data_IF_826797759532
#
_entry.id   IF_826797759532
#
_cell.length_a   1.000
_cell.length_b   1.000
_cell.length_c   1.000
_cell.angle_alpha   90.00
_cell.angle_beta   90.00
_cell.angle_gamma   90.00
#
_symmetry.space_group_name_H-M   'P 1'
#
loop_
_entity.id
_entity.type
_entity.pdbx_description
1 polymer ?
#
# COMPACT_ATOMS: atom_id res chain seq x y z
N UNK A 1 11.12 11.65 -10.87
CA UNK A 1 9.82 11.58 -12.19
C UNK A 1 9.17 10.86 -11.12
N UNK A 2 7.56 10.67 -11.07
CA UNK A 2 6.68 9.84 -10.54
C UNK A 2 5.25 10.06 -11.30
N UNK A 3 4.25 9.20 -10.79
CA UNK A 3 3.04 9.13 -11.33
C UNK A 3 2.11 10.28 -10.15
N UNK A 4 3.03 9.96 -8.80
CA UNK A 4 1.88 11.31 -7.73
C UNK A 4 3.21 11.95 -7.06
N UNK A 5 3.27 12.71 -6.22
CA UNK A 5 3.92 13.71 -5.61
C UNK A 5 5.08 13.08 -5.38
N UNK A 6 5.78 14.03 -6.13
CA UNK A 6 7.59 13.35 -5.54
C UNK A 6 8.14 14.04 -4.54
N UNK A 7 8.16 14.72 -3.75
CA UNK A 7 8.16 15.31 -2.45
C UNK A 7 7.34 14.14 -1.76
N UNK A 8 6.20 13.86 -1.88
CA UNK A 8 5.66 12.59 -0.84
C UNK A 8 6.44 11.45 -1.32
N UNK A 9 6.58 10.85 -2.19
CA UNK A 9 7.72 9.91 -2.53
C UNK A 9 9.00 9.79 -1.91
N UNK A 10 9.86 11.15 -1.73
CA UNK A 10 11.05 11.21 -1.30
C UNK A 10 10.76 11.36 -0.03
N UNK A 11 9.68 11.83 0.65
CA UNK A 11 9.69 11.97 2.30
C UNK A 11 9.41 10.42 2.70
N UNK A 12 8.30 9.94 1.98
CA UNK A 12 8.14 8.07 2.60
C UNK A 12 9.35 7.53 2.25
N UNK A 13 9.92 7.86 1.40
CA UNK A 13 11.29 6.94 1.21
C UNK A 13 12.69 6.72 2.16
N UNK A 14 12.67 8.07 2.55
CA UNK A 14 13.39 8.54 3.43
C UNK A 14 13.45 8.46 4.99
N UNK A 15 11.96 8.00 5.35
CA UNK A 15 11.21 7.28 6.48
C UNK A 15 11.83 6.16 7.05
N UNK A 16 11.82 5.72 8.57
CA UNK A 16 11.91 4.75 8.76
C UNK A 16 10.82 3.88 8.19
N UNK A 17 11.39 2.23 7.75
CA UNK A 17 10.69 1.82 7.81
C UNK A 17 9.19 1.41 8.90
N UNK A 18 7.84 1.21 8.55
CA UNK A 18 7.23 0.51 9.93
C UNK A 18 6.35 0.27 9.46
N UNK A 19 5.47 -0.83 9.94
CA UNK A 19 4.40 -1.71 9.85
C UNK A 19 3.54 -2.62 10.80
N UNK A 20 2.59 -2.40 10.53
CA UNK A 20 1.39 -3.50 11.86
C UNK A 20 1.60 -4.45 12.04
N UNK A 21 2.26 -4.95 13.17
CA UNK A 21 2.99 -6.22 13.70
C UNK A 21 2.05 -6.82 14.38
N UNK A 22 1.99 -8.45 13.68
CA UNK A 22 0.83 -9.21 13.67
C UNK A 22 1.13 -10.39 14.86
N UNK A 23 0.36 -10.66 15.69
CA UNK A 23 0.42 -12.12 17.00
C UNK A 23 1.18 -13.00 16.54
N UNK A 24 1.26 -13.19 15.58
CA UNK A 24 1.98 -14.30 14.91
C UNK A 24 3.49 -13.98 14.76
N UNK A 25 3.86 -13.28 14.57
CA UNK A 25 5.32 -12.62 14.88
C UNK A 25 6.01 -12.88 15.95
N UNK A 26 6.74 -13.62 16.09
CA UNK A 26 7.59 -14.26 16.91
C UNK A 26 8.90 -13.58 17.18
N UNK A 27 9.34 -13.20 16.63
CA UNK A 27 10.94 -12.72 16.41
C UNK A 27 10.79 -10.68 15.94
N UNK A 28 11.14 -9.93 16.83
CA UNK A 28 11.12 -8.63 16.16
C UNK A 28 12.17 -8.34 15.55
N UNK A 29 12.33 -7.80 14.11
CA UNK A 29 13.03 -7.96 13.20
C UNK A 29 14.91 -6.78 14.27
N UNK A 30 15.51 -7.02 13.65
CA UNK A 30 17.34 -6.58 13.93
C UNK A 30 16.89 -4.68 13.82
N UNK A 31 17.80 -4.37 14.83
CA UNK A 31 17.34 -3.21 15.17
C UNK A 31 15.76 -2.25 14.85
N UNK A 32 14.95 -2.57 15.25
CA UNK A 32 13.64 -2.16 15.31
C UNK A 32 12.89 -2.11 16.80
N UNK A 33 12.04 -1.11 16.88
CA UNK A 33 10.94 -0.71 17.76
C UNK A 33 10.08 -0.79 17.55
N UNK A 34 9.27 -1.93 18.29
CA UNK A 34 7.83 -2.18 19.32
C UNK A 34 7.32 -0.68 19.67
N UNK A 35 6.64 -0.14 18.83
CA UNK A 35 5.43 1.29 19.29
C UNK A 35 3.88 0.84 19.44
N UNK A 36 3.70 0.18 20.55
CA UNK A 36 1.68 -0.56 20.47
C UNK A 36 1.76 -1.56 19.61
N UNK A 37 0.69 -1.11 18.39
CA UNK A 37 0.45 -1.81 17.11
C UNK A 37 1.36 -2.00 16.30
N UNK A 38 2.42 -0.99 16.23
CA UNK A 38 3.24 -0.99 14.85
C UNK A 38 5.08 -1.54 15.17
N UNK A 39 6.01 -1.57 14.50
CA UNK A 39 7.18 -1.98 14.34
C UNK A 39 7.56 -0.61 13.72
N UNK A 40 8.93 -0.33 14.04
CA UNK A 40 9.40 0.92 13.44
C UNK A 40 10.89 0.31 13.17
N UNK A 41 11.16 -0.10 12.11
CA UNK A 41 12.55 -0.36 11.07
C UNK A 41 13.88 0.75 11.75
N UNK A 42 15.02 0.61 12.06
CA UNK A 42 16.26 1.63 11.67
C UNK A 42 16.06 2.09 10.18
N UNK A 43 16.51 0.90 9.71
CA UNK A 43 16.31 0.97 8.12
C UNK A 43 15.50 2.51 7.63
N UNK A 44 16.28 2.28 6.41
CA UNK A 44 15.14 3.71 5.53
C UNK A 44 14.56 2.47 4.31
N UNK A 45 12.79 2.90 3.86
CA UNK A 45 11.81 2.32 3.93
C UNK A 45 12.49 2.27 2.15
N UNK A 46 13.31 2.81 1.78
CA UNK A 46 14.07 2.59 0.19
C UNK A 46 14.99 1.42 -0.05
N UNK A 47 15.24 1.18 1.75
CA UNK A 47 16.40 0.22 1.77
C UNK A 47 15.78 -1.36 2.04
N UNK A 48 14.78 -1.42 1.82
CA UNK A 48 13.62 -2.84 2.66
C UNK A 48 12.48 -2.94 1.21
N UNK A 49 12.88 -4.14 1.32
CA UNK A 49 12.46 -4.47 -0.33
C UNK A 49 11.79 -5.76 0.39
N UNK A 50 10.76 -6.01 -0.26
CA UNK A 50 9.26 -6.60 0.28
C UNK A 50 9.07 -8.20 -0.68
N UNK A 51 9.00 -9.20 -0.81
CA UNK A 51 8.27 -10.44 -1.54
C UNK A 51 7.08 -10.08 -1.99
N UNK A 52 6.25 -10.08 -2.99
CA UNK A 52 4.51 -9.82 -3.02
C UNK A 52 4.43 -10.25 -3.95
N UNK A 53 2.86 -10.05 -4.63
CA UNK A 53 2.38 -10.95 -5.34
C UNK A 53 1.21 -10.17 -5.87
N UNK A 54 0.84 -10.35 -7.29
CA UNK A 54 -0.32 -9.16 -7.74
C UNK A 54 -0.77 -9.88 -9.00
N UNK A 55 -1.70 -9.84 -9.80
CA UNK A 55 -2.57 -10.80 -10.50
C UNK A 55 -1.17 -10.66 -11.78
N UNK A 56 -0.90 -9.28 -12.32
CA UNK A 56 -0.12 -8.81 -13.02
C UNK A 56 0.85 -8.42 -13.28
N UNK A 57 1.82 -8.76 -12.06
CA UNK A 57 3.03 -8.68 -11.89
C UNK A 57 3.83 -9.96 -11.77
N UNK A 58 3.03 -10.67 -10.79
CA UNK A 58 3.09 -12.15 -10.34
C UNK A 58 4.26 -11.78 -9.09
N UNK A 59 5.27 -12.45 -9.12
CA UNK A 59 6.03 -12.36 -7.83
C UNK A 59 7.01 -10.86 -8.30
N UNK A 60 6.43 -10.04 -7.70
CA UNK A 60 7.76 -8.78 -7.41
C UNK A 60 7.80 -8.63 -6.23
N UNK A 61 9.24 -7.66 -5.91
CA UNK A 61 10.16 -7.03 -5.13
C UNK A 61 9.19 -5.95 -4.88
N UNK A 62 8.57 -5.71 -3.62
CA UNK A 62 8.54 -4.13 -3.49
C UNK A 62 8.95 -3.26 -2.51
N UNK A 63 9.12 -1.68 -2.40
CA UNK A 63 9.53 -1.01 -1.18
C UNK A 63 8.68 -1.28 -0.19
N UNK A 64 8.55 -1.53 0.51
CA UNK A 64 8.45 -1.30 2.34
C UNK A 64 8.02 -0.04 2.83
N UNK A 65 7.12 0.85 1.97
CA UNK A 65 7.22 2.13 2.23
C UNK A 65 5.86 2.13 3.32
N UNK A 66 6.18 2.57 4.68
CA UNK A 66 4.94 2.92 5.66
C UNK A 66 4.10 3.93 4.88
N UNK A 67 2.78 3.53 5.55
CA UNK A 67 1.60 4.24 5.08
C UNK A 67 0.91 4.59 6.45
N UNK A 68 -0.60 5.03 6.32
CA UNK A 68 -1.07 5.20 7.84
C UNK A 68 -2.06 4.39 7.75
N UNK A 69 -2.89 2.95 7.02
CA UNK A 69 -3.44 1.94 6.65
C UNK A 69 -2.72 0.97 7.11
N UNK A 70 -0.76 0.47 7.04
CA UNK A 70 -0.41 -0.09 7.62
C UNK A 70 -0.78 -0.50 9.10
N UNK A 71 -1.09 0.99 9.77
CA UNK A 71 -1.09 0.81 11.12
C UNK A 71 -2.55 0.77 11.88
N UNK A 72 -3.25 1.66 10.99
CA UNK A 72 -4.72 1.52 11.56
C UNK A 72 -5.20 0.29 11.03
N UNK A 73 -5.17 -0.27 9.52
CA UNK A 73 -5.95 -1.98 9.42
C UNK A 73 -5.60 -2.48 10.44
N UNK A 74 -4.29 -2.57 10.93
CA UNK A 74 -3.47 -3.98 12.00
C UNK A 74 -4.07 -3.41 13.13
N UNK A 75 -4.68 -2.04 13.78
CA UNK A 75 -5.42 -2.12 14.78
C UNK A 75 -6.65 -2.10 14.65
N UNK A 76 -7.57 -1.77 14.05
CA UNK A 76 -8.63 -1.84 13.58
C UNK A 76 -9.06 -3.46 13.41
N UNK A 77 -7.98 -4.13 12.89
CA UNK A 77 -8.82 -6.45 13.15
C UNK A 77 -8.18 -6.69 14.07
N UNK A 78 -7.30 -5.67 15.05
CA UNK A 78 -7.16 -6.52 16.68
C UNK A 78 -8.09 -7.05 17.34
N UNK A 79 -7.92 -7.84 17.65
CA UNK A 79 -9.25 -8.68 18.38
C UNK A 79 -8.76 -8.86 19.93
N UNK A 80 -9.53 -8.70 21.00
CA UNK A 80 -9.08 -8.52 22.63
C UNK A 80 -8.16 -7.22 23.02
N UNK A 81 -7.65 -7.09 24.10
CA UNK A 81 -7.26 -6.02 24.72
C UNK A 81 -5.66 -5.71 23.63
N UNK A 82 -5.78 -4.32 23.04
CA UNK A 82 -4.73 -3.59 22.40
C UNK A 82 -3.13 -3.62 22.61
N UNK A 83 -2.80 -3.66 24.06
CA UNK A 83 -1.62 -3.90 24.56
C UNK A 83 -0.95 -5.29 24.74
N UNK A 84 -2.10 -6.52 24.75
CA UNK A 84 -1.37 -7.92 24.47
C UNK A 84 -3.19 -8.26 23.94
N UNK A 85 -2.91 -8.07 22.46
CA UNK A 85 -4.32 -9.00 21.95
C UNK A 85 -4.25 -10.21 21.77
N UNK A 86 -4.79 -11.06 21.84
CA UNK A 86 -5.82 -12.17 20.87
C UNK A 86 -4.71 -12.97 19.53
N UNK A 87 -5.74 -11.75 18.78
CA UNK A 87 -5.36 -11.50 17.48
C UNK A 87 -5.14 -10.36 17.14
N UNK A 88 -3.82 -10.05 15.88
CA UNK A 88 -3.82 -9.17 14.94
C UNK A 88 -2.86 -9.58 13.71
N UNK A 89 -3.51 -8.68 12.60
CA UNK A 89 -1.96 -9.38 11.43
C UNK A 89 -1.27 -8.18 10.93
N UNK A 90 0.17 -8.97 10.68
CA UNK A 90 0.59 -8.23 10.21
C UNK A 90 0.68 -7.26 8.67
N UNK A 91 0.52 -6.11 8.69
CA UNK A 91 -0.05 -5.07 7.33
C UNK A 91 1.19 -4.32 7.46
N UNK A 92 1.36 -4.08 5.63
CA UNK A 92 2.72 -3.41 5.11
C UNK A 92 2.14 -3.12 4.13
N UNK A 93 2.63 -1.91 3.05
CA UNK A 93 2.92 -1.24 1.77
C UNK A 93 3.73 -2.51 1.39
N UNK A 94 3.53 -3.46 -0.24
CA UNK A 94 4.34 -3.51 -0.64
C UNK A 94 4.29 -2.96 -1.95
N UNK A 95 5.10 -1.16 -2.30
CA UNK A 95 5.23 -0.94 -3.23
C UNK A 95 6.31 -1.10 -4.04
N UNK A 96 5.17 -1.46 -5.66
CA UNK A 96 6.34 -1.35 -6.82
C UNK A 96 5.71 0.04 -7.74
N UNK A 97 6.64 0.93 -7.21
CA UNK A 97 5.76 2.00 -8.47
C UNK A 97 6.56 1.68 -9.87
N UNK A 98 6.04 3.13 -10.59
CA UNK A 98 6.74 2.78 -12.38
C UNK A 98 8.25 2.79 -12.52
N UNK A 99 8.47 2.29 -13.57
CA UNK A 99 9.57 2.44 -13.78
C UNK A 99 10.22 3.61 -13.84
N UNK A 100 10.09 4.48 -14.00
CA UNK A 100 10.63 5.70 -13.67
C UNK A 100 11.15 6.24 -12.59
N UNK A 101 9.94 5.75 -11.78
CA UNK A 101 10.13 6.29 -9.92
C UNK A 101 10.91 5.04 -9.41
N UNK A 102 10.98 3.90 -9.85
CA UNK A 102 12.23 3.37 -9.22
C UNK A 102 13.51 3.77 -9.79
N UNK A 103 13.46 4.18 -11.10
CA UNK A 103 15.05 4.88 -10.87
C UNK A 103 15.06 6.00 -10.58
N UNK A 104 14.11 6.97 -10.17
CA UNK A 104 14.21 8.23 -9.48
C UNK A 104 14.56 7.53 -8.00
N UNK A 105 14.18 6.47 -7.26
CA UNK A 105 14.14 6.34 -5.78
C UNK A 105 16.01 5.88 -6.27
N UNK A 106 16.67 5.09 -6.93
CA UNK A 106 18.22 5.04 -6.84
C UNK A 106 18.74 5.74 -6.35
N UNK A 107 18.36 7.11 -7.57
CA UNK A 107 19.00 8.62 -7.08
C UNK A 107 19.21 8.95 -5.16
N UNK A 108 18.51 8.36 -4.43
CA UNK A 108 18.17 8.44 -3.44
C UNK A 108 19.00 7.58 -2.46
N UNK A 109 19.94 7.28 -2.95
CA UNK A 109 21.52 6.91 -2.05
C UNK A 109 22.12 7.31 -1.89
N UNK A 110 21.75 6.71 -0.23
CA UNK A 110 22.54 7.10 1.46
C UNK A 110 21.61 8.49 1.79
N UNK A 111 20.38 8.90 1.21
CA UNK A 111 19.31 10.10 2.00
C UNK A 111 19.58 10.77 1.45
N UNK A 112 20.93 11.53 0.22
CA UNK A 112 21.16 12.51 -0.20
C UNK A 112 19.93 12.61 -0.98
N UNK A 113 19.45 14.08 -1.11
CA UNK A 113 18.29 14.57 -2.50
C UNK A 113 19.27 15.38 -2.96
N UNK A 114 20.58 15.98 -3.04
CA UNK A 114 21.45 17.10 -3.72
C UNK A 114 22.04 16.04 -4.62
N UNK A 115 21.72 15.15 -5.27
CA UNK A 115 21.46 14.74 -6.97
C UNK A 115 20.11 15.04 -7.93
N UNK A 116 19.20 15.39 -7.09
CA UNK A 116 18.19 15.62 -7.50
C UNK A 116 18.25 17.42 -7.95
N UNK A 117 17.46 17.37 -9.51
CA UNK A 117 17.81 18.41 -10.48
C UNK A 117 16.35 19.05 -10.38
N UNK A 118 15.64 17.92 -11.05
CA UNK A 118 14.39 18.14 -11.18
C UNK A 118 13.33 17.15 -10.74
N UNK A 119 12.28 17.39 -10.28
CA UNK A 119 10.88 16.94 -10.00
C UNK A 119 9.81 17.41 -10.83
N UNK A 120 9.21 16.14 -11.19
CA UNK A 120 8.52 16.24 -12.21
C UNK A 120 7.34 14.64 -12.08
N UNK A 121 6.17 15.12 -12.06
CA UNK A 121 4.95 13.96 -11.55
C UNK A 121 4.34 13.99 -13.65
N UNK A 122 4.63 12.60 -13.41
CA UNK A 122 4.34 12.08 -15.53
C UNK A 122 3.00 11.79 -15.09
N UNK A 123 1.99 12.49 -16.36
CA UNK A 123 1.20 12.62 -16.30
C UNK A 123 0.21 12.72 -18.01
N UNK A 124 0.88 13.37 -18.49
CA UNK A 124 0.86 13.34 -20.12
C UNK A 124 1.17 12.78 -21.25
N UNK A 125 2.37 12.28 -20.64
CA UNK A 125 3.43 11.54 -21.53
C UNK A 125 2.88 9.99 -21.08
N UNK A 126 2.51 9.72 -20.40
CA UNK A 126 2.07 8.07 -19.49
C UNK A 126 1.62 8.01 -21.39
N UNK A 127 2.21 6.86 -22.18
CA UNK A 127 1.52 5.98 -23.64
C UNK A 127 0.85 5.00 -23.22
N UNK A 128 1.64 4.10 -22.55
CA UNK A 128 0.35 2.70 -21.89
C UNK A 128 0.58 2.39 -20.35
N UNK A 129 0.35 1.54 -20.13
CA UNK A 129 0.01 1.38 -18.34
C UNK A 129 -0.77 0.91 -17.59
N UNK A 130 -0.96 0.80 -16.22
CA UNK A 130 -2.12 0.62 -15.45
C UNK A 130 -1.64 0.74 -14.12
N UNK A 131 -2.44 1.36 -13.08
CA UNK A 131 -2.06 1.24 -11.16
C UNK A 131 -2.84 0.26 -11.29
N UNK A 132 -2.17 -1.14 -10.53
CA UNK A 132 -2.48 -2.35 -9.88
C UNK A 132 -2.49 -1.86 -8.68
N UNK A 133 -3.81 -1.95 -7.90
CA UNK A 133 -3.49 -0.83 -7.05
C UNK A 133 -5.27 -1.99 -5.82
N UNK A 134 -4.75 -2.89 -4.57
CA UNK A 134 -5.37 -4.19 -3.86
C UNK A 134 -4.44 -4.17 -2.39
N UNK A 135 -5.75 -4.94 -2.39
CA UNK A 135 -5.11 -5.42 -0.72
C UNK A 135 -4.62 -7.08 -1.45
N UNK A 136 -3.63 -7.88 -0.39
CA UNK A 136 -3.18 -9.26 -0.80
C UNK A 136 -3.11 -9.79 0.67
N UNK A 137 -4.00 -10.48 0.73
CA UNK A 137 -4.16 -11.11 1.80
C UNK A 137 -3.53 -12.68 2.06
N UNK A 138 -2.40 -12.72 2.64
CA UNK A 138 -1.38 -14.45 2.88
C UNK A 138 -1.91 -15.01 4.26
N UNK A 139 -2.42 -16.39 3.85
CA UNK A 139 -2.64 -17.68 5.31
C UNK A 139 -2.16 -18.64 5.24
N UNK A 140 -2.24 -19.19 6.42
CA UNK A 140 -1.48 -20.76 6.42
C UNK A 140 -2.71 -21.56 6.68
N UNK A 141 -4.30 -20.84 6.51
CA UNK A 141 -4.94 -21.88 6.43
C UNK A 141 -6.17 -21.59 5.13
N UNK A 142 -5.95 -20.41 4.16
CA UNK A 142 -6.64 -20.65 3.32
C UNK A 142 -5.56 -20.06 1.94
N UNK A 143 -5.67 -20.22 0.49
CA UNK A 143 -5.53 -19.75 -0.65
C UNK A 143 -5.00 -18.17 -0.07
N UNK A 144 -3.75 -17.84 -0.86
CA UNK A 144 -3.78 -16.29 -0.54
C UNK A 144 -5.03 -15.69 -1.63
N UNK A 145 -4.69 -14.31 -1.58
CA UNK A 145 -6.30 -13.84 -1.94
C UNK A 145 -5.82 -12.23 -2.29
N UNK A 146 -5.77 -11.73 -3.74
CA UNK A 146 -6.02 -10.48 -4.18
C UNK A 146 -7.37 -10.04 -4.47
N UNK A 147 -7.51 -8.91 -3.73
CA UNK A 147 -8.47 -8.35 -4.33
C UNK A 147 -8.29 -6.64 -4.33
N UNK A 148 -8.25 -6.14 -5.82
CA UNK A 148 -8.26 -4.59 -5.62
C UNK A 148 -8.87 -4.07 -7.50
N UNK A 149 -8.15 -3.02 -8.19
CA UNK A 149 -8.02 -2.38 -9.32
C UNK A 149 -7.06 -2.54 -9.89
N UNK A 150 -7.69 -2.70 -11.51
CA UNK A 150 -6.70 -2.84 -12.63
C UNK A 150 -6.65 -1.37 -13.45
N UNK A 151 -6.42 -0.28 -13.18
CA UNK A 151 -7.15 1.12 -13.80
C UNK A 151 -6.01 1.21 -14.59
N UNK A 152 -6.24 1.03 -16.11
CA UNK A 152 -5.62 1.57 -16.91
C UNK A 152 -5.38 2.81 -17.70
N UNK A 153 -4.31 3.67 -17.62
CA UNK A 153 -4.44 5.26 -18.34
C UNK A 153 -5.57 5.27 -19.02
N UNK A 154 -5.71 4.61 -20.32
CA UNK A 154 -6.58 4.98 -21.36
C UNK A 154 -7.85 4.78 -21.14
N UNK A 155 -8.52 4.12 -19.36
CA UNK A 155 -9.99 4.08 -19.20
C UNK A 155 -9.84 5.39 -18.22
N UNK A 156 -8.66 5.73 -17.33
CA UNK A 156 -8.72 6.83 -16.22
C UNK A 156 -8.73 8.47 -17.44
N UNK A 157 -8.52 8.51 -18.57
CA UNK A 157 -8.43 9.55 -19.53
C UNK A 157 -9.80 9.43 -20.41
N UNK A 158 -10.70 8.57 -20.48
CA UNK A 158 -11.72 8.56 -20.89
C UNK A 158 -13.02 9.20 -19.92
N UNK A 159 -12.60 8.95 -18.15
CA UNK A 159 -13.02 8.94 -17.11
C UNK A 159 -13.29 10.65 -16.76
N UNK A 160 -12.00 11.29 -16.48
CA UNK A 160 -11.69 12.32 -15.94
C UNK A 160 -10.87 12.62 -16.76
N UNK A 161 -10.96 14.36 -17.08
CA UNK A 161 -9.71 14.72 -17.48
C UNK A 161 -8.67 15.23 -16.29
N UNK A 162 -7.47 15.68 -16.65
CA UNK A 162 -6.75 15.59 -16.12
C UNK A 162 -6.21 14.82 -14.83
N UNK A 163 -6.40 13.25 -15.39
CA UNK A 163 -5.97 12.13 -14.25
C UNK A 163 -4.96 11.28 -15.14
N UNK A 164 -3.84 10.69 -14.46
CA UNK A 164 -3.45 9.43 -14.88
C UNK A 164 -4.61 8.16 -13.73
N UNK A 165 -4.44 7.12 -13.87
CA UNK A 165 -4.75 6.22 -13.15
C UNK A 165 -4.69 6.37 -11.89
N UNK A 166 -3.54 6.39 -11.17
CA UNK A 166 -2.82 6.29 -9.79
C UNK A 166 -3.75 7.81 -9.13
N UNK A 167 -3.88 8.68 -10.12
CA UNK A 167 -4.63 10.02 -9.54
C UNK A 167 -5.87 9.45 -9.54
N UNK A 168 -6.77 8.77 -10.52
CA UNK A 168 -8.10 8.85 -10.43
C UNK A 168 -8.38 8.39 -9.27
N UNK A 169 -7.70 6.96 -9.39
CA UNK A 169 -7.98 6.22 -7.80
C UNK A 169 -8.16 7.11 -6.90
N UNK A 170 -7.06 7.95 -6.51
CA UNK A 170 -7.05 8.93 -5.26
C UNK A 170 -7.96 9.57 -5.12
N UNK A 171 -8.63 10.42 -6.06
CA UNK A 171 -9.37 11.51 -6.43
C UNK A 171 -10.60 10.53 -6.12
N UNK A 172 -11.25 9.57 -6.71
CA UNK A 172 -12.13 8.73 -6.89
C UNK A 172 -12.93 8.50 -5.24
N UNK A 173 -11.89 7.77 -4.45
CA UNK A 173 -12.11 7.77 -3.00
C UNK A 173 -12.37 9.14 -2.51
N UNK A 174 -11.47 9.91 -2.45
CA UNK A 174 -11.53 11.83 -2.03
C UNK A 174 -13.50 11.57 -2.04
N UNK A 175 -13.56 12.03 -3.32
CA UNK A 175 -14.76 12.06 -3.41
C UNK A 175 -16.14 11.46 -2.64
N UNK A 176 -15.59 10.43 -3.10
CA UNK A 176 -16.65 9.05 -2.30
C UNK A 176 -16.98 9.75 -0.64
N UNK A 177 -15.52 9.58 -0.06
CA UNK A 177 -15.44 10.35 1.57
C UNK A 177 -16.07 11.30 1.68
N UNK A 178 -16.12 11.92 0.42
CA UNK A 178 -16.75 13.43 0.73
C UNK A 178 -18.12 13.75 0.95
N UNK A 179 -18.66 12.98 -0.37
CA UNK A 179 -20.10 12.59 -0.11
C UNK A 179 -20.56 11.56 1.27
N UNK A 180 -19.72 11.05 1.48
CA UNK A 180 -20.03 10.17 3.02
C UNK A 180 -19.92 11.36 4.31
N UNK A 181 -18.72 12.13 4.45
CA UNK A 181 -18.93 13.20 4.92
C UNK A 181 -20.45 13.90 5.06
N UNK A 182 -20.79 14.26 4.02
CA UNK A 182 -21.98 15.50 3.78
C UNK A 182 -23.04 14.15 4.07
N UNK A 183 -22.82 13.00 3.89
CA UNK A 183 -24.52 12.39 4.56
C UNK A 183 -23.91 12.00 6.14
N UNK A 184 -22.65 11.95 6.53
CA UNK A 184 -22.92 11.40 8.03
C UNK A 184 -22.06 13.08 9.01
N UNK A 185 -22.54 13.46 9.16
CA UNK A 185 -21.74 15.25 9.50
C UNK A 185 -21.29 15.49 10.73
N UNK A 186 -21.80 14.35 11.87
CA UNK A 186 -21.61 14.26 12.63
C UNK A 186 -20.63 13.31 13.86
N UNK A 187 -20.14 12.58 12.77
CA UNK A 187 -18.94 11.26 13.59
C UNK A 187 -18.20 11.24 14.06
N UNK A 188 -17.03 12.92 13.82
CA UNK A 188 -16.27 13.55 14.24
C UNK A 188 -15.14 13.17 13.62
N UNK A 189 -14.22 12.67 14.51
CA UNK A 189 -12.82 12.39 13.96
C UNK A 189 -13.07 10.75 13.11
N UNK A 190 -12.73 10.13 11.84
CA UNK A 190 -12.84 8.76 11.76
C UNK A 190 -11.64 8.72 11.07
N UNK A 191 -11.25 7.76 10.44
CA UNK A 191 -10.35 7.24 9.65
C UNK A 191 -10.84 5.66 8.45
N UNK A 192 -10.66 5.40 7.42
CA UNK A 192 -11.20 5.18 6.56
C UNK A 192 -11.74 3.49 6.76
N UNK A 193 -11.55 3.07 7.78
CA UNK A 193 -11.89 1.65 8.32
C UNK A 193 -13.48 1.58 9.04
N UNK A 194 -13.35 2.97 9.53
CA UNK A 194 -14.74 3.19 10.61
C UNK A 194 -16.13 4.24 9.16
N UNK A 195 -15.51 4.07 8.12
CA UNK A 195 -16.92 5.06 6.91
C UNK A 195 -17.44 3.57 6.35
N UNK A 196 -19.24 4.01 6.21
CA UNK A 196 -19.66 2.34 5.42
C UNK A 196 -18.76 2.12 4.14
N UNK A 197 -17.97 1.15 3.87
CA UNK A 197 -17.61 1.04 2.90
C UNK A 197 -18.51 0.47 1.71
N UNK A 198 -19.69 0.13 1.93
CA UNK A 198 -20.48 0.23 0.65
C UNK A 198 -20.84 1.18 0.09
N UNK A 199 -21.34 2.37 0.97
CA UNK A 199 -21.42 3.76 0.74
C UNK A 199 -19.94 4.35 -0.20
N UNK A 200 -19.00 4.21 0.01
CA UNK A 200 -17.87 4.16 -0.25
C UNK A 200 -17.73 3.64 -1.77
N UNK A 201 -17.96 2.30 -1.91
CA UNK A 201 -17.50 1.28 -2.92
C UNK A 201 -18.49 1.89 -4.26
N UNK A 202 -20.29 2.27 -3.76
CA UNK A 202 -20.77 2.24 -4.48
C UNK A 202 -20.96 3.44 -5.33
N UNK A 203 -20.17 4.63 -4.66
CA UNK A 203 -19.30 5.84 -5.43
C UNK A 203 -18.35 5.47 -6.55
N UNK A 204 -17.55 5.31 -5.92
CA UNK A 204 -16.30 5.42 -6.91
C UNK A 204 -15.56 4.42 -7.31
N UNK A 205 -16.46 3.07 -7.14
CA UNK A 205 -16.09 1.47 -7.94
C UNK A 205 -16.04 1.97 -9.68
N UNK A 206 -17.03 2.40 -9.58
CA UNK A 206 -16.78 2.92 -11.36
C UNK A 206 -15.56 3.29 -11.89
N UNK A 207 -15.03 4.58 -10.92
CA UNK A 207 -13.94 4.78 -11.14
C UNK A 207 -12.46 3.52 -11.45
N UNK A 208 -12.67 2.97 -10.37
CA UNK A 208 -11.92 1.88 -10.00
C UNK A 208 -11.84 0.67 -10.76
N UNK A 209 -13.04 0.37 -11.89
CA UNK A 209 -13.18 -0.83 -12.83
C UNK A 209 -11.73 -0.86 -13.56
N UNK A 210 -11.31 -2.18 -13.91
CA UNK A 210 -11.89 -3.42 -13.35
C UNK A 210 -11.46 -3.72 -12.27
N UNK A 211 -12.25 -4.45 -10.97
CA UNK A 211 -11.99 -4.51 -9.90
C UNK A 211 -11.68 -6.35 -10.25
N UNK A 212 -10.67 -6.60 -10.20
CA UNK A 212 -10.02 -8.25 -10.07
C UNK A 212 -9.81 -8.77 -8.45
N UNK A 213 -10.33 -10.21 -8.55
CA UNK A 213 -10.38 -10.65 -7.75
C UNK A 213 -9.64 -12.14 -8.04
N UNK A 214 -8.24 -12.61 -7.14
CA UNK A 214 -7.75 -13.61 -7.77
C UNK A 214 -7.09 -14.54 -6.28
N UNK A 215 -7.54 -15.70 -6.20
CA UNK A 215 -7.06 -16.84 -5.44
C UNK A 215 -5.57 -17.32 -6.14
N UNK A 216 -4.65 -17.33 -4.92
CA UNK A 216 -3.25 -18.08 -5.82
C UNK A 216 -2.93 -19.31 -4.80
N UNK A 217 -2.05 -19.94 -4.63
CA UNK A 217 -1.16 -21.17 -3.97
C UNK A 217 0.10 -20.01 -3.64
N UNK A 218 0.05 -18.49 -3.84
CA UNK A 218 1.27 -18.35 -3.23
C UNK A 218 1.28 -17.86 -2.16
N UNK A 219 2.74 -18.23 -1.64
CA UNK A 219 3.34 -17.77 -0.12
C UNK A 219 4.99 -17.61 -0.81
N UNK A 220 5.49 -16.54 0.56
CA UNK A 220 6.92 -16.23 0.42
C UNK A 220 7.74 -17.61 0.64
N UNK A 221 9.14 -17.77 -0.45
CA UNK A 221 9.92 -18.96 -0.66
C UNK A 221 8.98 -20.14 -1.09
N UNK A 222 8.08 -19.77 -1.67
CA UNK A 222 7.32 -21.19 -2.13
C UNK A 222 6.75 -22.13 -0.87
N UNK A 223 6.24 -21.78 0.24
CA UNK A 223 5.56 -22.14 1.18
C UNK A 223 6.31 -23.10 2.04
N UNK A 224 7.51 -22.88 2.33
CA UNK A 224 8.43 -23.93 2.92
C UNK A 224 8.34 -23.64 4.33
N UNK A 225 7.70 -23.53 4.99
CA UNK A 225 8.05 -22.88 6.83
C UNK A 225 6.83 -21.87 7.06
N UNK A 226 7.09 -21.24 8.04
CA UNK A 226 6.21 -20.26 9.03
C UNK A 226 6.14 -18.85 7.92
N UNK A 227 4.50 -18.17 8.06
CA UNK A 227 4.72 -17.06 7.88
C UNK A 227 4.66 -16.07 8.52
N UNK A 228 6.10 -15.69 8.65
CA UNK A 228 6.37 -14.38 9.04
C UNK A 228 7.28 -13.78 8.75
N UNK A 229 7.78 -12.20 8.96
CA UNK A 229 7.86 -11.64 7.94
C UNK A 229 8.72 -10.99 7.83
N UNK A 230 10.39 -11.88 8.54
CA UNK A 230 11.18 -11.91 8.00
C UNK A 230 12.12 -12.72 6.64
N UNK A 231 10.63 -13.11 6.33
CA UNK A 231 10.44 -14.38 4.60
C UNK A 231 10.27 -13.34 3.54
N UNK A 232 9.22 -12.67 4.06
CA UNK A 232 8.77 -11.66 2.95
C UNK A 232 10.26 -10.40 2.35
N UNK A 233 10.80 -10.52 3.52
CA UNK A 233 12.24 -10.09 3.16
C UNK A 233 13.23 -10.31 2.11
N UNK A 234 13.21 -9.46 0.78
CA UNK A 234 13.68 -10.10 -0.62
C UNK A 234 15.44 -9.68 -0.64
#
# INVERSE_FOLDING_TARGET
MCTWSVDGLITECLQPAELGWGTHETINPDRSLLNGYAIAMREQRREVLVKSWSPNALNFSGYLLTHNESLSIADYLTIGDSTRPDYRPTVYYAYHPCDQAVDSIALLKNGDEGKIRSKEVIKDDIVSGMDELGIFLVSDNYKSFWLGSNLSIGKARKMAKYNSATSLQVVSSIIAGMAWAEANPREGLVESEQLDWEFIYDIAEQYWQPIVAQETDWKPDGGRGPLIFDRFRA
#
